data_IF_276964466923
#
_entry.id   IF_276964466923
#
_cell.length_a   1.000
_cell.length_b   1.000
_cell.length_c   1.000
_cell.angle_alpha   90.00
_cell.angle_beta   90.00
_cell.angle_gamma   90.00
#
_symmetry.space_group_name_H-M   'P 1'
#
loop_
_entity.id
_entity.type
_entity.pdbx_description
1 polymer ?
#
# COMPACT_ATOMS: atom_id res chain seq x y z
N UNK A 1 -10.83 2.71 -0.30
CA UNK A 1 -9.72 2.62 0.13
C UNK A 1 -9.75 3.88 0.82
N UNK A 2 -8.96 4.14 1.87
CA UNK A 2 -8.79 5.27 2.97
C UNK A 2 -7.04 5.53 2.45
N UNK A 3 -7.24 6.99 2.95
CA UNK A 3 -6.21 7.42 2.49
C UNK A 3 -5.64 7.85 4.06
N UNK A 4 -4.10 7.42 4.43
CA UNK A 4 -3.70 7.79 5.45
C UNK A 4 -2.38 8.02 5.30
N UNK A 5 -1.36 8.94 6.38
CA UNK A 5 0.05 9.13 6.29
C UNK A 5 0.60 8.76 7.59
N UNK A 6 2.15 8.31 7.04
CA UNK A 6 2.85 7.58 7.71
C UNK A 6 3.77 8.66 7.90
N UNK A 7 5.11 8.74 8.71
CA UNK A 7 6.34 9.79 8.40
C UNK A 7 7.30 8.51 7.80
N UNK A 8 7.96 9.00 7.42
CA UNK A 8 9.14 8.31 6.61
C UNK A 8 10.33 9.29 7.33
N UNK A 9 12.00 8.69 7.22
CA UNK A 9 12.97 9.05 7.79
C UNK A 9 13.64 8.78 6.08
N UNK A 10 14.06 10.18 5.86
CA UNK A 10 14.79 10.23 4.36
C UNK A 10 16.55 10.74 4.84
N UNK A 11 17.23 9.50 4.78
CA UNK A 11 18.66 9.57 5.11
C UNK A 11 19.32 9.86 3.97
N UNK A 12 19.86 11.47 3.60
CA UNK A 12 20.57 11.80 2.59
C UNK A 12 21.78 10.80 1.88
N UNK A 13 22.52 10.07 0.99
CA UNK A 13 23.39 9.54 0.63
C UNK A 13 24.71 10.47 0.02
N UNK A 14 25.54 10.41 0.49
CA UNK A 14 27.00 11.00 -0.38
C UNK A 14 26.99 11.44 -1.92
N UNK A 15 25.68 10.36 -2.50
CA UNK A 15 25.65 10.62 -4.25
C UNK A 15 24.69 11.37 -4.35
N UNK A 16 23.88 11.97 -3.65
CA UNK A 16 22.95 12.71 -4.02
C UNK A 16 21.10 12.10 -3.78
N UNK A 17 21.25 10.87 -3.41
CA UNK A 17 19.99 9.58 -3.20
C UNK A 17 19.80 9.86 -2.32
N UNK A 18 18.44 9.04 -1.53
CA UNK A 18 18.27 8.87 -0.18
C UNK A 18 17.68 7.49 0.04
N UNK A 19 17.81 7.29 0.89
CA UNK A 19 17.34 5.66 1.80
C UNK A 19 16.11 6.29 3.00
N UNK A 20 15.15 5.18 2.93
CA UNK A 20 14.29 5.59 2.94
C UNK A 20 13.69 4.40 3.69
N UNK A 21 12.79 4.38 5.50
CA UNK A 21 12.32 4.11 5.95
C UNK A 21 11.50 4.68 6.74
N UNK A 22 10.61 3.77 7.25
CA UNK A 22 9.58 4.10 8.00
C UNK A 22 9.30 3.62 9.86
N UNK A 23 9.81 4.36 10.62
CA UNK A 23 9.50 3.92 12.06
C UNK A 23 8.60 2.74 12.19
N UNK A 24 7.43 3.37 12.23
CA UNK A 24 6.07 2.57 12.26
C UNK A 24 5.81 1.22 11.84
N UNK A 25 6.90 1.15 9.97
CA UNK A 25 6.58 -0.15 9.46
C UNK A 25 7.74 -0.48 9.19
N UNK A 26 8.46 -1.14 9.84
CA UNK A 26 10.00 -1.32 9.38
C UNK A 26 10.08 -2.23 8.41
N UNK A 27 9.37 -3.14 7.72
CA UNK A 27 9.25 -4.02 6.73
C UNK A 27 9.21 -2.98 5.49
N UNK A 28 8.83 -1.96 5.66
CA UNK A 28 9.07 -0.69 4.13
C UNK A 28 10.27 -0.20 4.49
N UNK A 29 11.08 -0.60 3.22
CA UNK A 29 12.29 0.04 3.24
C UNK A 29 12.82 0.13 1.66
N UNK A 30 13.10 1.77 1.23
CA UNK A 30 13.11 1.86 0.36
C UNK A 30 14.30 2.74 -0.45
N UNK A 31 14.58 3.49 -1.42
CA UNK A 31 15.69 4.29 -1.62
C UNK A 31 15.43 4.95 -3.12
N UNK A 32 15.90 6.04 -3.66
CA UNK A 32 16.00 7.00 -4.72
C UNK A 32 16.61 7.09 -5.07
N UNK A 33 17.34 7.50 -6.22
CA UNK A 33 18.76 8.32 -6.55
C UNK A 33 18.35 10.14 -6.50
N UNK A 34 17.09 10.59 -6.31
CA UNK A 34 16.78 11.95 -5.66
C UNK A 34 15.79 11.87 -4.99
N UNK A 35 15.33 13.16 -4.44
CA UNK A 35 13.89 12.93 -3.33
C UNK A 35 13.23 12.72 -4.28
N UNK A 36 12.14 13.22 -5.26
CA UNK A 36 11.26 13.05 -6.06
C UNK A 36 11.57 11.65 -5.75
N UNK A 37 12.13 10.33 -6.78
CA UNK A 37 12.21 9.51 -6.67
C UNK A 37 12.24 8.44 -5.50
N UNK A 38 12.91 9.16 -4.69
CA UNK A 38 12.45 8.10 -3.51
C UNK A 38 11.28 8.53 -2.51
N UNK A 39 10.44 9.32 -2.96
CA UNK A 39 8.94 9.63 -2.06
C UNK A 39 8.26 9.00 -3.04
N UNK A 40 8.09 8.34 -4.61
CA UNK A 40 7.38 7.91 -5.34
C UNK A 40 7.93 6.09 -5.14
N UNK A 41 8.94 5.67 -4.66
CA UNK A 41 9.23 4.00 -3.98
C UNK A 41 8.71 4.36 -2.93
N UNK A 42 8.95 5.58 -1.95
CA UNK A 42 8.62 5.08 -0.63
C UNK A 42 6.74 4.93 -0.61
N UNK A 43 5.87 5.71 -1.50
CA UNK A 43 4.38 5.18 -1.69
C UNK A 43 4.25 3.86 -2.08
N UNK A 44 4.97 3.30 -2.79
CA UNK A 44 4.77 2.22 -3.73
C UNK A 44 5.50 1.12 -2.28
N UNK A 45 6.55 1.25 -1.96
CA UNK A 45 7.06 0.40 -0.63
C UNK A 45 6.26 -0.17 -0.08
N UNK A 46 5.55 1.55 0.93
CA UNK A 46 4.83 1.22 1.83
C UNK A 46 3.68 0.51 1.55
N UNK A 47 2.41 1.15 0.46
CA UNK A 47 1.11 0.28 -0.36
C UNK A 47 1.62 -1.44 -0.16
N UNK A 48 2.46 -1.47 -0.82
CA UNK A 48 2.97 -3.37 -1.21
C UNK A 48 2.77 -3.47 0.37
N UNK A 49 3.56 -2.91 1.41
CA UNK A 49 4.09 -3.69 2.51
C UNK A 49 2.40 -3.72 3.48
N UNK A 50 1.79 -2.66 3.28
CA UNK A 50 0.53 -2.88 3.69
C UNK A 50 -0.97 -3.73 3.55
N UNK A 51 -0.97 -3.43 2.13
CA UNK A 51 -1.74 -4.81 1.11
C UNK A 51 -1.18 -6.09 1.96
N UNK A 52 -0.04 -6.90 1.88
CA UNK A 52 0.80 -7.68 2.39
C UNK A 52 0.32 -8.15 3.93
N UNK A 53 0.22 -7.26 4.37
CA UNK A 53 0.15 -7.17 6.14
C UNK A 53 -1.70 -7.74 5.88
N UNK A 54 -2.26 -6.81 5.12
CA UNK A 54 -3.96 -7.26 5.41
C UNK A 54 -4.02 -8.70 4.77
N UNK A 55 -3.29 -9.15 3.73
CA UNK A 55 -3.49 -10.59 3.10
C UNK A 55 -3.15 -11.17 4.29
N UNK A 56 -1.90 -11.48 4.98
CA UNK A 56 -1.84 -12.50 5.93
C UNK A 56 -3.02 -12.38 6.82
N UNK A 57 -3.90 -11.62 7.04
CA UNK A 57 -4.89 -11.46 7.94
C UNK A 57 -4.18 -10.52 9.61
N UNK A 58 -3.83 -10.14 9.04
CA UNK A 58 -2.77 -9.71 10.69
C UNK A 58 -3.58 -7.73 10.14
N UNK A 59 -3.45 -7.12 11.00
CA UNK A 59 -3.94 -5.87 11.61
C UNK A 59 -3.03 -5.01 10.91
N UNK A 60 -3.36 -3.68 10.63
CA UNK A 60 -2.09 -2.39 10.21
C UNK A 60 -1.68 -2.03 10.79
N UNK A 61 -0.38 -1.69 11.30
CA UNK A 61 0.51 -0.99 11.87
C UNK A 61 0.01 0.23 12.75
N UNK A 62 0.00 0.30 13.98
CA UNK A 62 -0.66 1.40 14.83
C UNK A 62 0.26 2.54 14.17
N UNK A 63 0.18 3.78 14.03
CA UNK A 63 1.02 4.70 13.63
C UNK A 63 1.29 5.60 14.95
N UNK A 64 2.50 6.08 15.29
CA UNK A 64 3.18 6.95 15.99
C UNK A 64 2.65 8.49 16.05
N UNK A 65 2.44 9.21 17.27
CA UNK A 65 1.96 11.17 16.94
C UNK A 65 2.85 11.23 16.04
N UNK A 66 2.49 11.66 14.82
CA UNK A 66 3.57 12.45 13.79
C UNK A 66 4.17 13.23 13.93
N UNK A 67 4.07 14.41 14.79
CA UNK A 67 4.97 15.33 15.03
C UNK A 67 5.68 14.78 15.77
N UNK A 68 5.68 13.80 17.14
CA UNK A 68 6.73 13.57 18.06
C UNK A 68 7.54 12.56 17.13
N UNK A 69 6.87 11.99 16.11
CA UNK A 69 8.01 10.85 15.27
C UNK A 69 8.96 11.63 14.33
N UNK A 70 8.44 12.99 14.16
CA UNK A 70 9.08 13.55 12.94
C UNK A 70 10.24 13.93 13.73
N UNK A 71 10.05 14.79 15.01
CA UNK A 71 11.19 15.22 15.67
C UNK A 71 12.13 14.01 16.22
N UNK A 72 11.95 12.86 16.34
CA UNK A 72 12.60 11.41 16.55
C UNK A 72 13.45 11.26 15.11
N UNK A 73 13.17 11.69 14.22
CA UNK A 73 13.60 11.59 13.14
C UNK A 73 14.87 12.04 12.34
N UNK A 74 14.18 13.73 12.37
CA UNK A 74 15.05 14.68 12.63
C UNK A 74 16.31 14.62 13.66
N UNK A 75 16.42 14.34 14.88
CA UNK A 75 17.36 14.45 15.50
C UNK A 75 17.92 13.08 15.34
N UNK A 76 17.86 11.95 14.60
CA UNK A 76 18.95 10.95 13.97
C UNK A 76 19.55 11.48 13.05
N UNK A 77 19.45 12.34 12.36
CA UNK A 77 20.08 13.47 11.29
C UNK A 77 19.39 13.08 9.93
N UNK A 78 17.95 12.53 10.08
CA UNK A 78 17.23 12.32 8.64
C UNK A 78 16.61 13.39 8.63
N UNK A 79 15.90 13.57 7.46
CA UNK A 79 14.84 14.33 7.23
C UNK A 79 13.30 13.67 7.27
N UNK A 80 12.36 14.26 8.05
CA UNK A 80 11.30 13.85 8.60
C UNK A 80 10.72 13.71 6.86
N UNK A 81 9.49 12.90 6.29
CA UNK A 81 8.98 13.17 5.63
C UNK A 81 7.58 12.57 5.49
N UNK A 82 6.23 13.31 5.47
CA UNK A 82 4.90 12.79 5.29
C UNK A 82 4.34 12.32 4.49
N UNK A 83 4.37 10.59 4.24
CA UNK A 83 4.17 10.08 3.17
C UNK A 83 2.44 9.68 3.08
N UNK A 84 1.49 10.20 2.21
CA UNK A 84 0.26 9.69 1.92
C UNK A 84 0.28 8.79 1.19
N UNK A 85 -0.35 7.74 1.51
CA UNK A 85 -0.56 6.11 1.22
C UNK A 85 -1.90 5.62 0.84
N UNK A 86 -2.40 4.67 -0.10
CA UNK A 86 -3.65 4.49 -0.10
C UNK A 86 -3.63 3.54 1.27
N UNK A 87 -4.52 3.47 1.80
CA UNK A 87 -4.93 1.82 2.38
C UNK A 87 -5.98 1.01 1.88
N UNK A 88 -5.56 -0.11 2.06
CA UNK A 88 -6.77 -1.24 1.42
C UNK A 88 -7.68 -1.31 2.71
N UNK A 89 -9.05 -1.09 2.58
CA UNK A 89 -9.97 -1.39 3.09
C UNK A 89 -9.89 -2.68 3.67
N UNK A 90 -11.04 -2.92 4.87
CA UNK A 90 -11.58 -4.52 5.73
C UNK A 90 -12.26 -5.06 4.00
N UNK A 91 -11.59 -6.42 3.70
CA UNK A 91 -12.77 -7.12 3.47
C UNK A 91 -14.09 -7.47 3.78
N UNK A 92 -15.24 -6.90 3.43
CA UNK A 92 -16.86 -7.11 3.72
C UNK A 92 -17.15 -8.60 3.02
N UNK A 93 -18.05 -9.67 3.26
CA UNK A 93 -18.18 -10.47 2.95
C UNK A 93 -20.00 -10.20 2.64
N UNK A 94 -20.03 -9.84 1.28
CA UNK A 94 -21.47 -9.86 0.27
C UNK A 94 -22.08 -10.92 -0.28
N UNK A 95 -22.45 -11.31 -0.29
CA UNK A 95 -23.36 -12.10 -1.21
C UNK A 95 -24.22 -11.35 -2.41
N UNK A 96 -24.53 -12.17 -3.71
CA UNK A 96 -24.50 -11.08 -5.10
C UNK A 96 -25.65 -12.88 -5.48
N UNK A 97 -26.39 -12.26 -6.16
CA UNK A 97 -27.10 -13.34 -7.35
C UNK A 97 -26.58 -13.17 -8.89
N UNK A 98 -26.14 -14.04 -9.39
CA UNK A 98 -25.61 -13.68 -10.45
C UNK A 98 -26.18 -14.77 -11.79
N UNK A 99 -26.30 -14.81 -12.58
CA UNK A 99 -27.01 -15.37 -13.72
C UNK A 99 -26.13 -16.83 -13.71
N UNK A 100 -26.30 -18.31 -13.89
CA UNK A 100 -25.68 -19.45 -14.13
C UNK A 100 -24.29 -19.39 -15.11
N UNK A 101 -25.20 -19.01 -16.26
CA UNK A 101 -24.14 -18.72 -17.65
C UNK A 101 -22.66 -18.05 -17.15
N UNK A 102 -23.11 -16.94 -16.60
CA UNK A 102 -22.04 -15.21 -16.36
C UNK A 102 -21.34 -15.98 -15.59
N UNK A 103 -21.60 -16.55 -14.22
CA UNK A 103 -20.84 -17.09 -12.74
C UNK A 103 -19.84 -18.23 -13.94
N UNK A 104 -20.18 -18.91 -14.82
CA UNK A 104 -19.48 -20.25 -15.16
C UNK A 104 -18.23 -19.28 -16.11
N UNK A 105 -18.51 -18.30 -16.72
CA UNK A 105 -17.53 -17.55 -17.58
C UNK A 105 -16.60 -17.19 -16.90
N UNK A 106 -17.29 -16.39 -15.34
CA UNK A 106 -16.18 -15.70 -14.39
C UNK A 106 -15.22 -16.87 -14.05
N UNK A 107 -15.99 -18.00 -13.46
CA UNK A 107 -15.01 -18.98 -12.92
C UNK A 107 -13.55 -19.21 -13.76
N UNK A 108 -13.96 -20.12 -15.51
CA UNK A 108 -13.33 -20.13 -15.79
C UNK A 108 -12.09 -18.85 -16.53
N UNK A 109 -12.53 -17.59 -16.52
CA UNK A 109 -11.67 -16.51 -16.45
C UNK A 109 -10.92 -16.25 -15.36
N UNK A 110 -11.40 -16.70 -14.11
CA UNK A 110 -10.78 -16.36 -13.34
C UNK A 110 -9.57 -17.78 -13.41
N UNK A 111 -9.89 -18.93 -13.60
CA UNK A 111 -8.75 -20.07 -13.27
C UNK A 111 -7.63 -19.61 -14.27
N UNK A 112 -7.75 -18.99 -15.30
CA UNK A 112 -7.33 -19.05 -16.47
C UNK A 112 -5.93 -18.02 -15.55
N UNK A 113 -6.68 -17.34 -15.15
CA UNK A 113 -5.69 -15.92 -14.67
C UNK A 113 -4.79 -16.56 -13.49
N UNK A 114 -5.61 -17.44 -12.97
CA UNK A 114 -4.89 -17.71 -11.68
C UNK A 114 -5.18 -16.94 -10.60
N UNK A 115 -6.63 -16.42 -10.24
CA UNK A 115 -6.93 -15.79 -9.55
C UNK A 115 -8.49 -16.39 -8.75
N UNK A 116 -9.03 -16.27 -7.74
CA UNK A 116 -10.55 -16.57 -7.09
C UNK A 116 -11.31 -15.80 -7.92
N UNK A 117 -12.55 -16.77 -7.89
CA UNK A 117 -13.48 -16.33 -8.15
C UNK A 117 -14.26 -13.98 -7.49
N UNK A 118 -13.16 -14.38 -6.08
CA UNK A 118 -13.34 -13.04 -5.40
C UNK A 118 -12.47 -12.45 -6.15
N UNK A 119 -11.45 -12.41 -6.25
CA UNK A 119 -10.58 -11.32 -6.69
C UNK A 119 -10.79 -11.23 -8.06
N UNK A 120 -10.96 -11.68 -8.97
CA UNK A 120 -11.68 -11.75 -10.22
C UNK A 120 -12.71 -10.51 -10.68
N UNK A 121 -13.45 -11.39 -9.35
CA UNK A 121 -15.00 -9.63 -9.52
C UNK A 121 -14.24 -8.62 -8.60
N UNK A 122 -13.30 -8.76 -7.72
CA UNK A 122 -13.42 -6.94 -7.33
C UNK A 122 -12.29 -6.64 -8.84
N UNK A 123 -11.17 -7.45 -9.16
CA UNK A 123 -10.29 -6.38 -10.08
C UNK A 123 -11.06 -5.90 -11.41
N UNK A 124 -12.48 -6.67 -11.85
CA UNK A 124 -13.29 -6.49 -12.79
C UNK A 124 -14.15 -5.51 -12.39
N UNK A 125 -14.66 -4.78 -11.03
CA UNK A 125 -15.15 -4.18 -10.48
C UNK A 125 -14.50 -2.67 -10.53
N UNK A 126 -12.91 -2.76 -9.98
CA UNK A 126 -11.79 -1.44 -9.71
C UNK A 126 -12.02 -1.22 -11.40
N UNK A 127 -11.92 -2.05 -12.18
CA UNK A 127 -12.07 -1.54 -13.71
C UNK A 127 -12.73 -0.36 -14.18
N UNK A 128 -13.91 -1.05 -14.02
CA UNK A 128 -15.28 -0.61 -14.47
C UNK A 128 -14.96 0.86 -14.07
N UNK A 129 -14.80 1.06 -12.50
CA UNK A 129 -15.37 2.00 -12.06
C UNK A 129 -14.36 3.32 -12.14
N UNK A 130 -13.00 2.52 -12.69
CA UNK A 130 -12.12 3.33 -13.23
C UNK A 130 -12.08 4.08 -14.00
N UNK A 131 -13.07 3.52 -15.70
CA UNK A 131 -13.54 4.04 -16.38
C UNK A 131 -15.18 4.89 -16.12
N UNK A 132 -15.62 4.69 -15.77
CA UNK A 132 -16.48 5.74 -14.89
C UNK A 132 -16.47 7.26 -14.83
#
# INVERSE_FOLDING_TARGET
>A
MARAVFMAAFQPEDDGGFSVTFPDVPAAITQGDDFEAALLNAIDALETVLEETLERGESLPQQSNHTTLAKSIIKSGAQAVAVPVSVPGHAIRVNVMLDESLLGRIDREAEARGQSRSGFLAEAAKTLLRSA
#
